data_IF_418397971139
#
_entry.id   IF_418397971139
#
_cell.length_a   1.000
_cell.length_b   1.000
_cell.length_c   1.000
_cell.angle_alpha   90.00
_cell.angle_beta   90.00
_cell.angle_gamma   90.00
#
_symmetry.space_group_name_H-M   'P 1'
#
loop_
_entity.id
_entity.type
_entity.pdbx_description
1 polymer ?
#
# COMPACT_ATOMS: atom_id res chain seq x y z
N UNK A 1 17.32 -15.37 -27.64
CA UNK A 1 16.98 -15.19 -26.03
C UNK A 1 15.40 -14.13 -26.35
N UNK A 2 14.37 -14.86 -24.68
CA UNK A 2 13.07 -14.45 -25.21
C UNK A 2 13.07 -13.29 -23.88
N UNK A 3 13.28 -11.95 -24.92
CA UNK A 3 12.59 -10.86 -23.51
C UNK A 3 11.84 -10.81 -22.72
N UNK A 4 12.20 -11.73 -21.59
CA UNK A 4 10.72 -11.51 -21.02
C UNK A 4 10.75 -10.11 -20.48
N UNK A 5 9.34 -9.97 -20.68
CA UNK A 5 8.82 -8.05 -20.28
C UNK A 5 8.76 -8.41 -18.50
N UNK A 6 9.65 -7.63 -18.37
CA UNK A 6 9.68 -7.64 -16.68
C UNK A 6 8.40 -7.15 -16.11
N UNK A 7 8.11 -7.40 -15.57
CA UNK A 7 6.63 -7.22 -14.99
C UNK A 7 6.87 -7.11 -13.44
N UNK A 8 8.25 -6.73 -12.80
CA UNK A 8 8.10 -6.52 -11.38
C UNK A 8 7.58 -5.18 -11.54
N UNK A 9 6.73 -5.03 -9.74
CA UNK A 9 6.33 -4.21 -9.18
C UNK A 9 7.24 -3.58 -8.44
N UNK A 10 7.33 -2.15 -7.97
CA UNK A 10 8.08 -1.65 -7.30
C UNK A 10 6.90 -0.65 -6.51
N UNK A 11 7.13 -1.23 -4.82
CA UNK A 11 6.48 -0.59 -3.68
C UNK A 11 7.06 0.61 -3.35
N UNK A 12 6.73 1.55 -3.48
CA UNK A 12 7.11 3.01 -1.99
C UNK A 12 6.36 3.24 -1.88
N UNK A 13 6.76 2.96 -0.35
CA UNK A 13 6.16 3.07 1.16
C UNK A 13 6.68 3.60 1.94
N UNK A 14 6.16 5.06 2.58
CA UNK A 14 6.92 5.87 3.07
C UNK A 14 5.56 6.19 4.28
N UNK A 15 5.73 7.16 5.05
CA UNK A 15 5.07 7.19 6.05
C UNK A 15 5.51 9.10 6.35
N UNK A 16 5.49 9.56 7.86
CA UNK A 16 5.41 10.76 8.47
C UNK A 16 4.20 11.90 7.98
N UNK A 17 3.58 11.70 7.25
CA UNK A 17 2.46 13.29 6.69
C UNK A 17 1.04 12.70 7.04
N UNK A 18 1.38 11.52 8.04
CA UNK A 18 -0.10 11.16 8.32
C UNK A 18 -1.53 11.67 7.49
N UNK A 19 -1.30 11.26 6.47
CA UNK A 19 -2.19 11.69 5.17
C UNK A 19 -1.59 10.22 4.58
N UNK A 20 -2.72 8.87 4.61
CA UNK A 20 -2.97 7.75 4.30
C UNK A 20 -3.31 7.68 2.56
N UNK A 21 -2.19 7.07 1.52
CA UNK A 21 -2.59 7.42 0.21
C UNK A 21 -2.30 5.95 -0.10
N UNK A 22 -2.61 5.35 -1.28
CA UNK A 22 -1.94 4.60 -2.22
C UNK A 22 -2.40 5.28 -3.82
N UNK A 23 -1.20 5.20 -3.98
CA UNK A 23 -1.66 6.10 -5.41
C UNK A 23 -0.54 4.89 -6.72
N UNK A 24 -1.24 4.98 -7.58
CA UNK A 24 -0.77 3.88 -8.99
C UNK A 24 0.31 5.32 -9.37
N UNK A 25 1.85 5.22 -9.82
CA UNK A 25 2.08 5.93 -10.32
C UNK A 25 2.37 5.74 -11.61
N UNK A 26 2.81 4.65 -12.28
CA UNK A 26 2.70 3.82 -13.40
C UNK A 26 2.14 2.68 -13.74
N UNK A 27 2.36 1.69 -14.26
CA UNK A 27 2.50 0.62 -14.80
C UNK A 27 2.92 -0.76 -13.36
N UNK A 28 4.07 -0.16 -13.30
CA UNK A 28 5.18 -1.13 -12.57
C UNK A 28 5.26 -0.32 -11.09
N UNK A 29 4.75 0.83 -10.77
CA UNK A 29 5.38 1.41 -9.85
C UNK A 29 4.08 2.13 -9.03
N UNK A 30 3.82 1.61 -7.49
CA UNK A 30 2.92 1.77 -6.61
C UNK A 30 3.67 2.79 -5.40
N UNK A 31 3.05 3.51 -5.24
CA UNK A 31 3.35 4.53 -3.95
C UNK A 31 2.24 4.24 -2.55
N UNK A 32 2.96 4.52 -1.14
CA UNK A 32 2.09 3.92 0.01
C UNK A 32 2.32 4.96 0.48
N UNK A 33 1.59 5.58 1.36
CA UNK A 33 1.63 6.28 2.67
C UNK A 33 0.84 5.77 3.78
N UNK A 34 1.71 4.79 4.93
CA UNK A 34 1.06 4.45 5.70
C UNK A 34 0.17 5.39 6.65
N UNK A 35 -0.01 7.22 6.60
CA UNK A 35 -0.38 7.63 7.34
C UNK A 35 0.04 7.53 8.83
N UNK A 36 -0.90 7.38 9.75
CA UNK A 36 -0.32 7.55 11.13
C UNK A 36 -0.63 6.74 12.18
N UNK A 37 0.01 6.10 13.17
CA UNK A 37 -0.18 4.96 14.17
C UNK A 37 -0.88 5.58 15.77
N UNK A 38 -0.47 7.03 15.25
CA UNK A 38 -0.40 8.11 17.05
C UNK A 38 -1.77 8.73 17.09
N UNK A 39 -2.91 8.79 15.53
CA UNK A 39 -3.85 9.98 16.42
C UNK A 39 -5.11 8.56 16.30
N UNK A 40 -6.46 9.29 16.19
CA UNK A 40 -7.51 8.33 16.63
C UNK A 40 -8.25 7.72 15.13
N UNK A 41 -7.37 7.67 13.85
CA UNK A 41 -7.23 6.93 12.94
C UNK A 41 -5.85 6.69 12.35
N UNK A 42 -5.54 5.37 13.16
CA UNK A 42 -4.55 5.11 12.96
C UNK A 42 -4.84 3.94 11.60
N UNK A 43 -3.66 3.71 10.90
CA UNK A 43 -3.46 3.65 9.76
C UNK A 43 -1.95 2.72 9.07
N UNK A 44 -2.23 1.66 8.38
CA UNK A 44 -0.97 0.67 7.73
C UNK A 44 -1.15 0.35 6.45
N UNK A 45 -0.24 -0.19 5.71
CA UNK A 45 -0.23 -1.14 4.78
C UNK A 45 -0.10 -2.69 5.15
N UNK A 46 -0.51 -3.43 4.14
CA UNK A 46 -0.58 -4.85 4.03
C UNK A 46 0.19 -5.01 2.47
N UNK A 47 1.12 -5.67 2.58
CA UNK A 47 1.77 -6.39 0.92
C UNK A 47 1.09 -7.80 1.54
N UNK A 48 0.47 -8.12 0.09
CA UNK A 48 -0.16 -9.72 -0.03
C UNK A 48 1.17 -9.91 -1.59
N UNK A 49 2.25 -11.19 -1.19
CA UNK A 49 2.81 -11.92 -2.29
C UNK A 49 2.16 -12.58 -2.80
N UNK A 50 1.30 -13.49 -2.62
CA UNK A 50 0.26 -14.04 -3.58
C UNK A 50 -0.41 -13.50 -4.75
N UNK A 51 -0.80 -12.30 -4.66
CA UNK A 51 -1.64 -11.21 -5.66
C UNK A 51 -0.43 -10.29 -6.21
N UNK A 52 0.43 -10.46 -5.39
CA UNK A 52 1.35 -9.18 -5.60
C UNK A 52 0.98 -7.62 -5.58
N UNK A 53 0.31 -7.56 -4.38
CA UNK A 53 -0.62 -6.36 -4.29
C UNK A 53 -0.43 -5.66 -2.92
N UNK A 54 -0.70 -4.39 -2.70
CA UNK A 54 -0.41 -3.80 -1.54
C UNK A 54 -1.85 -3.02 -1.32
N UNK A 55 -2.31 -3.14 -0.03
CA UNK A 55 -3.69 -2.72 0.49
C UNK A 55 -3.31 -2.17 1.57
N UNK A 56 -4.43 -0.87 2.13
CA UNK A 56 -4.03 0.38 3.71
C UNK A 56 -5.55 -0.26 3.66
N UNK A 57 -5.18 -0.09 4.96
CA UNK A 57 -6.36 -0.24 6.32
C UNK A 57 -5.91 0.55 7.55
N UNK A 58 -7.25 0.84 7.58
CA UNK A 58 -7.82 1.54 9.49
C UNK A 58 -8.05 0.75 10.04
N UNK A 59 -7.28 0.86 11.14
CA UNK A 59 -7.47 0.14 12.50
C UNK A 59 -8.90 0.75 13.34
N UNK A 60 -9.86 0.28 13.55
CA UNK A 60 -11.16 0.88 14.26
C UNK A 60 -11.33 -0.47 15.37
N UNK A 61 -11.13 -0.40 16.82
CA UNK A 61 -11.97 -0.98 17.71
C UNK A 61 -11.58 -2.61 17.79
N UNK A 62 -10.58 -2.86 17.44
CA UNK A 62 -9.49 -4.33 17.67
C UNK A 62 -9.58 -5.04 16.33
N UNK A 63 -10.16 -4.44 14.87
CA UNK A 63 -10.38 -4.40 13.75
C UNK A 63 -9.67 -4.28 12.58
N UNK A 64 -8.93 -4.71 11.94
CA UNK A 64 -8.69 -3.88 10.67
C UNK A 64 -9.39 -3.78 9.37
N UNK A 65 -9.93 -2.71 9.17
CA UNK A 65 -10.73 -2.20 7.95
C UNK A 65 -9.75 -2.18 6.85
N UNK A 66 -10.31 -2.54 5.37
CA UNK A 66 -9.57 -2.42 4.49
C UNK A 66 -9.78 -0.87 3.85
N UNK A 67 -9.02 0.01 3.55
CA UNK A 67 -9.85 1.15 2.75
C UNK A 67 -9.43 1.25 1.36
N UNK A 68 -8.43 0.66 1.11
CA UNK A 68 -8.07 0.94 -0.26
C UNK A 68 -6.84 -0.25 -0.69
N UNK A 69 -7.17 -0.52 -2.10
CA UNK A 69 -6.40 -1.62 -2.56
C UNK A 69 -5.63 -1.33 -3.60
N UNK A 70 -4.28 -1.68 -4.26
CA UNK A 70 -3.67 -1.63 -5.89
C UNK A 70 -3.06 -2.94 -6.03
N UNK A 71 -2.97 -3.29 -6.90
CA UNK A 71 -2.37 -4.70 -7.84
C UNK A 71 -0.89 -4.05 -8.75
#
# INVERSE_FOLDING_TARGET
>A
MKNSKDTSKVFIVLGHTHKPLLKKIDDHIIYANAGSWVKRTATFCLFDPSTNSISLYKWNDGKAIKIDQLS
#
